data_IF_927636118042
#
_entry.id   IF_927636118042
#
_cell.length_a   1.000
_cell.length_b   1.000
_cell.length_c   1.000
_cell.angle_alpha   90.00
_cell.angle_beta   90.00
_cell.angle_gamma   90.00
#
_symmetry.space_group_name_H-M   'P 1'
#
loop_
_entity.id
_entity.type
_entity.pdbx_description
1 polymer ?
#
# COMPACT_ATOMS: atom_id res chain seq x y z
N UNK A 1 19.07 4.85 -0.80
CA UNK A 1 17.37 4.18 -1.13
C UNK A 1 16.71 5.33 -2.16
N UNK A 2 16.50 5.03 -3.52
CA UNK A 2 16.08 5.99 -4.17
C UNK A 2 14.88 5.60 -5.22
N UNK A 3 14.76 4.56 -5.05
CA UNK A 3 13.26 3.59 -5.85
C UNK A 3 12.57 3.49 -4.38
N UNK A 4 11.36 3.48 -4.00
CA UNK A 4 10.42 3.23 -3.26
C UNK A 4 8.81 3.05 -3.51
N UNK A 5 8.76 1.84 -3.10
CA UNK A 5 7.34 1.37 -3.55
C UNK A 5 6.70 1.47 -2.13
N UNK A 6 5.55 2.31 -2.23
CA UNK A 6 4.12 2.02 -1.41
C UNK A 6 3.21 1.29 -2.09
N UNK A 7 2.28 0.48 -0.93
CA UNK A 7 1.03 -0.53 -1.18
C UNK A 7 0.39 0.02 -0.46
N UNK A 8 -1.00 0.25 -1.20
CA UNK A 8 -2.42 1.24 -0.68
C UNK A 8 -3.45 0.29 -0.93
N UNK A 9 -4.37 0.21 0.10
CA UNK A 9 -6.27 -0.28 -0.26
C UNK A 9 -6.40 1.29 0.18
N UNK A 10 -6.17 2.40 0.39
CA UNK A 10 -7.14 3.33 0.78
C UNK A 10 -7.23 3.69 2.52
N UNK A 11 -7.37 2.21 3.05
CA UNK A 11 -7.37 2.25 4.57
C UNK A 11 -6.38 3.11 5.10
N UNK A 12 -6.83 3.30 6.39
CA UNK A 12 -6.07 4.56 7.24
C UNK A 12 -4.53 4.09 7.34
N UNK A 13 -4.51 2.64 8.00
CA UNK A 13 -2.78 2.00 7.82
C UNK A 13 -2.11 2.35 6.37
N UNK A 14 -2.93 2.26 5.69
CA UNK A 14 -2.01 2.19 4.33
C UNK A 14 -1.82 4.05 4.18
N UNK A 15 -2.78 4.84 4.19
CA UNK A 15 -2.04 6.53 3.92
C UNK A 15 -0.98 6.36 4.99
N UNK A 16 -0.83 6.13 6.16
CA UNK A 16 0.55 6.20 6.84
C UNK A 16 1.39 6.02 6.39
N UNK A 17 1.50 4.90 5.78
CA UNK A 17 2.47 4.00 4.78
C UNK A 17 2.84 5.02 3.95
N UNK A 18 1.90 5.57 2.84
CA UNK A 18 2.17 6.25 1.61
C UNK A 18 2.64 7.81 2.01
N UNK A 19 2.77 8.31 3.84
CA UNK A 19 3.04 9.09 4.47
C UNK A 19 5.00 9.07 4.39
N UNK A 20 5.08 7.64 5.04
CA UNK A 20 6.47 7.79 5.08
C UNK A 20 7.58 7.84 3.60
N UNK A 21 6.93 6.54 3.51
CA UNK A 21 7.27 6.47 1.95
C UNK A 21 7.56 7.76 1.05
N UNK A 22 6.75 8.43 1.27
CA UNK A 22 6.47 9.98 0.47
C UNK A 22 7.89 10.87 1.33
N UNK A 23 8.24 10.85 2.75
CA UNK A 23 9.36 10.89 3.28
C UNK A 23 10.47 10.45 2.82
N UNK A 24 10.62 9.21 2.46
CA UNK A 24 12.31 8.48 2.72
C UNK A 24 12.00 8.91 1.15
N UNK A 25 11.42 9.48 0.01
CA UNK A 25 11.41 9.34 -1.11
C UNK A 25 12.18 10.82 -1.62
N UNK A 26 11.18 11.73 -0.69
CA UNK A 26 11.90 12.68 -0.99
C UNK A 26 13.72 13.37 -0.08
N UNK A 27 13.14 12.88 1.38
CA UNK A 27 14.86 12.89 1.79
C UNK A 27 16.23 12.62 0.82
N UNK A 28 15.58 11.13 0.16
CA UNK A 28 16.68 10.49 -1.03
C UNK A 28 16.82 10.97 -2.53
N UNK A 29 16.31 11.88 -2.69
CA UNK A 29 15.86 12.80 -3.85
C UNK A 29 15.66 11.68 -5.01
N UNK A 30 14.24 10.59 -4.80
CA UNK A 30 14.37 9.70 -5.60
C UNK A 30 12.64 9.66 -6.16
N UNK A 31 12.38 8.38 -6.56
CA UNK A 31 11.09 7.96 -6.96
C UNK A 31 10.27 7.39 -6.02
N UNK A 32 9.01 7.42 -6.02
CA UNK A 32 7.84 7.48 -5.25
C UNK A 32 7.26 6.54 -6.31
N UNK A 33 6.79 4.68 -5.55
CA UNK A 33 5.78 4.41 -7.32
C UNK A 33 4.38 4.37 -5.83
N UNK A 34 3.43 4.11 -6.56
CA UNK A 34 2.63 4.08 -5.27
C UNK A 34 1.37 3.04 -6.37
N UNK A 35 1.52 1.75 -5.34
CA UNK A 35 1.02 0.46 -5.95
C UNK A 35 -0.31 0.47 -5.10
N UNK A 36 -1.57 0.07 -6.47
CA UNK A 36 -2.62 -0.44 -5.33
C UNK A 36 -3.00 -1.79 -6.22
N UNK A 37 -3.16 -3.20 -5.27
CA UNK A 37 -3.33 -4.61 -6.32
C UNK A 37 -5.00 -4.48 -6.04
N UNK A 38 -5.55 -4.70 -7.36
CA UNK A 38 -6.97 -5.80 -7.19
C UNK A 38 -6.93 -7.35 -6.69
N UNK A 39 -6.89 -7.39 -5.75
CA UNK A 39 -7.01 -8.59 -5.36
C UNK A 39 -8.49 -9.71 -5.85
N UNK A 40 -8.44 -10.65 -5.30
CA UNK A 40 -9.71 -11.40 -5.58
C UNK A 40 -10.75 -11.25 -4.81
N UNK A 41 -11.63 -10.43 -5.45
CA UNK A 41 -12.84 -10.33 -4.76
C UNK A 41 -14.38 -11.10 -4.58
N UNK A 42 -14.26 -11.23 -3.06
CA UNK A 42 -16.09 -11.90 -2.56
C UNK A 42 -16.90 -12.27 -3.63
N UNK A 43 -17.99 -13.40 -3.41
CA UNK A 43 -19.13 -13.06 -4.37
C UNK A 43 -19.80 -11.99 -4.11
N UNK A 44 -20.42 -11.57 -2.82
CA UNK A 44 -21.15 -10.18 -2.50
C UNK A 44 -20.36 -8.87 -3.07
N UNK A 45 -18.92 -8.30 -3.00
CA UNK A 45 -18.27 -8.05 -3.66
C UNK A 45 -18.52 -7.51 -5.03
N UNK A 46 -18.67 -8.62 -5.88
CA UNK A 46 -18.70 -8.73 -7.31
C UNK A 46 -20.46 -8.27 -7.52
N UNK A 47 -21.70 -8.89 -6.85
CA UNK A 47 -22.65 -8.64 -6.65
C UNK A 47 -22.76 -7.21 -6.75
N UNK A 48 -22.19 -6.37 -5.31
CA UNK A 48 -22.80 -5.16 -5.35
C UNK A 48 -21.98 -4.16 -6.67
N UNK A 49 -20.63 -4.63 -6.99
CA UNK A 49 -20.37 -3.67 -8.11
C UNK A 49 -21.15 -4.08 -9.23
N UNK A 50 -21.83 -5.09 -9.60
CA UNK A 50 -22.37 -5.60 -10.97
C UNK A 50 -23.67 -4.66 -10.71
N UNK A 51 -24.04 -4.45 -9.45
CA UNK A 51 -26.00 -3.53 -9.46
C UNK A 51 -25.18 -2.23 -9.94
N UNK A 52 -24.47 -1.85 -9.50
CA UNK A 52 -23.96 -0.15 -9.73
C UNK A 52 -23.29 0.02 -11.54
N UNK A 53 -22.69 -1.02 -11.66
CA UNK A 53 -21.84 -1.50 -13.03
C UNK A 53 -21.85 -2.95 -13.86
N UNK A 54 -22.53 -2.39 -15.54
CA UNK A 54 -22.48 -3.30 -16.49
C UNK A 54 -20.98 -3.71 -16.68
N UNK A 55 -20.18 -3.32 -16.48
CA UNK A 55 -18.50 -3.30 -16.13
C UNK A 55 -17.79 -3.59 -15.49
N UNK A 56 -17.77 -4.89 -14.90
CA UNK A 56 -17.28 -4.86 -13.52
C UNK A 56 -15.66 -4.57 -13.30
N UNK A 57 -14.76 -4.80 -14.61
CA UNK A 57 -13.13 -4.93 -14.70
C UNK A 57 -13.42 -3.25 -14.78
N UNK A 58 -14.25 -2.62 -15.35
CA UNK A 58 -14.02 -0.89 -15.38
C UNK A 58 -14.11 -0.04 -14.29
N UNK A 59 -15.42 -0.55 -13.52
CA UNK A 59 -15.62 -0.02 -11.92
C UNK A 59 -14.05 -0.26 -10.93
N UNK A 60 -13.69 -2.03 -11.11
CA UNK A 60 -12.86 -2.03 -10.35
C UNK A 60 -11.50 -0.85 -10.49
N UNK A 61 -11.06 -1.15 -12.12
CA UNK A 61 -10.17 -0.02 -12.37
C UNK A 61 -10.58 1.54 -12.12
N UNK A 62 -11.86 1.91 -11.74
CA UNK A 62 -11.91 3.15 -11.27
C UNK A 62 -11.62 3.66 -10.38
N UNK A 63 -12.19 2.45 -9.48
CA UNK A 63 -12.13 2.78 -7.85
C UNK A 63 -10.34 2.61 -7.43
N UNK A 64 -9.82 1.64 -8.07
CA UNK A 64 -8.43 1.81 -8.02
C UNK A 64 -7.78 2.73 -8.21
N UNK A 65 -7.53 3.66 -9.39
CA UNK A 65 -7.56 4.95 -9.94
C UNK A 65 -7.73 5.57 -8.27
N UNK A 66 -8.76 5.87 -7.89
CA UNK A 66 -9.12 6.80 -7.24
C UNK A 66 -8.30 6.52 -5.77
N UNK A 67 -7.94 5.52 -5.47
CA UNK A 67 -6.97 5.31 -4.09
C UNK A 67 -6.06 6.23 -4.33
N UNK A 68 -5.29 5.48 -5.62
CA UNK A 68 -4.18 6.04 -6.16
C UNK A 68 -4.08 7.73 -6.07
N UNK A 69 -5.11 8.13 -6.78
CA UNK A 69 -4.84 9.64 -7.16
C UNK A 69 -5.27 10.48 -5.83
N UNK A 70 -5.96 9.51 -4.64
CA UNK A 70 -6.08 10.47 -3.19
C UNK A 70 -4.56 10.29 -2.45
N UNK A 71 -4.09 8.50 -2.96
CA UNK A 71 -2.68 8.70 -2.42
C UNK A 71 -1.65 9.58 -2.80
N UNK A 72 -1.75 9.79 -4.51
CA UNK A 72 -0.57 11.01 -4.30
C UNK A 72 -0.52 11.98 -4.56
N UNK A 73 -1.88 12.83 -4.17
CA UNK A 73 -2.35 13.98 -3.10
C UNK A 73 -1.47 14.12 -2.28
N UNK A 74 -1.82 13.30 -1.00
CA UNK A 74 -0.83 12.75 0.18
C UNK A 74 0.53 13.17 -0.05
N UNK A 75 1.03 12.47 -1.20
CA UNK A 75 2.39 12.29 -1.06
C UNK A 75 2.97 14.07 -1.71
N UNK A 76 2.19 14.41 -2.60
CA UNK A 76 2.55 15.34 -3.16
C UNK A 76 2.35 17.07 -2.17
N UNK A 77 1.55 16.81 -1.07
CA UNK A 77 1.69 18.47 -0.24
C UNK A 77 2.71 17.72 0.79
N UNK A 78 3.23 16.47 0.79
CA UNK A 78 4.56 16.30 1.76
C UNK A 78 5.81 16.45 0.89
N UNK A 79 5.64 17.02 -0.54
CA UNK A 79 7.00 17.75 -0.89
C UNK A 79 7.42 16.83 -2.18
N UNK A 80 6.70 15.62 -3.11
CA UNK A 80 7.32 14.68 -3.63
C UNK A 80 7.02 14.90 -4.68
N UNK A 81 7.17 15.03 -6.27
CA UNK A 81 6.86 15.20 -7.35
C UNK A 81 7.39 13.96 -7.76
N UNK A 82 8.39 13.17 -7.99
CA UNK A 82 8.52 12.39 -8.83
C UNK A 82 7.53 11.11 -8.10
N UNK A 83 6.40 10.88 -8.71
CA UNK A 83 5.63 9.58 -8.48
C UNK A 83 5.20 8.98 -9.39
N UNK A 84 5.30 7.74 -9.25
CA UNK A 84 4.38 6.84 -10.59
C UNK A 84 3.44 5.86 -10.03
N UNK A 85 2.16 6.01 -10.67
CA UNK A 85 1.25 5.50 -9.88
C UNK A 85 1.08 3.97 -10.85
N UNK A 86 0.56 2.77 -10.07
CA UNK A 86 0.83 1.48 -10.96
C UNK A 86 -0.44 0.50 -10.27
N UNK A 87 -1.46 -0.18 -11.09
CA UNK A 87 -2.53 -0.89 -10.76
C UNK A 87 -1.75 -2.54 -10.95
N UNK A 88 -1.80 -3.60 -9.83
CA UNK A 88 -1.55 -4.96 -9.62
C UNK A 88 -2.86 -5.45 -10.01
N UNK A 89 -3.14 -6.60 -10.26
CA UNK A 89 -4.01 -7.44 -9.93
C UNK A 89 -3.12 -8.81 -9.97
N UNK A 90 -4.06 -9.76 -9.31
CA UNK A 90 -4.09 -11.28 -8.65
C UNK A 90 -3.83 -11.01 -7.16
N UNK A 91 -2.79 -11.86 -6.69
CA UNK A 91 -2.22 -11.95 -5.62
C UNK A 91 -1.55 -10.88 -4.94
N UNK A 92 -1.83 -10.01 -4.02
CA UNK A 92 -1.21 -8.99 -3.29
C UNK A 92 -0.10 -8.93 -3.19
N UNK A 93 0.38 -10.16 -2.22
CA UNK A 93 1.86 -10.44 -2.17
C UNK A 93 2.90 -10.11 -3.30
N UNK A 94 2.67 -11.31 -4.63
CA UNK A 94 2.63 -11.56 -5.40
C UNK A 94 2.95 -10.11 -6.32
N UNK A 95 2.19 -9.84 -6.37
CA UNK A 95 2.06 -8.76 -7.06
C UNK A 95 2.82 -7.05 -6.97
N UNK A 96 3.07 -7.09 -5.70
CA UNK A 96 3.58 -5.78 -5.27
C UNK A 96 5.20 -6.41 -5.18
N UNK A 97 5.28 -7.34 -4.86
CA UNK A 97 6.91 -7.84 -5.17
C UNK A 97 7.11 -7.66 -6.51
N UNK A 98 6.94 -8.34 -7.55
CA UNK A 98 7.00 -8.34 -8.94
C UNK A 98 7.22 -6.84 -9.47
N UNK A 99 6.01 -5.86 -9.14
CA UNK A 99 6.61 -4.67 -9.37
C UNK A 99 7.72 -4.18 -8.77
N UNK A 100 7.75 -4.34 -7.59
CA UNK A 100 8.88 -3.74 -6.78
C UNK A 100 10.48 -4.39 -7.52
N UNK A 101 10.42 -5.78 -7.81
CA UNK A 101 11.73 -6.41 -8.67
C UNK A 101 11.68 -5.72 -10.13
N UNK A 102 10.92 -5.33 -10.70
CA UNK A 102 10.39 -4.52 -11.92
C UNK A 102 10.92 -3.33 -12.26
N UNK A 103 10.96 -2.93 -10.70
CA UNK A 103 11.17 -1.00 -10.63
C UNK A 103 12.38 -1.20 -9.88
N UNK A 104 13.33 -2.11 -9.72
CA UNK A 104 14.05 -1.85 -8.90
C UNK A 104 14.15 -1.30 -7.89
N UNK A 105 12.85 -1.53 -6.89
CA UNK A 105 12.79 -1.02 -5.37
C UNK A 105 13.99 -1.57 -4.67
N UNK A 106 14.18 -0.28 -3.74
CA UNK A 106 15.65 -0.50 -2.84
C UNK A 106 14.77 -0.62 -1.26
N UNK A 107 13.31 0.08 -1.51
CA UNK A 107 11.77 -0.49 -0.11
C UNK A 107 10.89 -0.90 -0.35
N UNK A 108 10.62 -1.58 0.14
CA UNK A 108 8.62 -1.42 -0.02
C UNK A 108 8.18 -0.80 1.45
N UNK A 109 7.35 -0.20 1.55
CA UNK A 109 6.68 0.53 2.81
C UNK A 109 5.58 -0.27 2.31
N UNK A 110 4.93 -0.93 3.79
CA UNK A 110 3.68 -1.40 3.67
C UNK A 110 3.22 -0.60 5.01
N UNK A 111 1.46 -0.87 5.11
CA UNK A 111 1.02 -0.59 6.65
C UNK A 111 0.71 -1.53 7.12
N UNK A 112 0.91 -1.94 8.69
CA UNK A 112 0.95 -3.13 9.38
C UNK A 112 -0.21 -3.95 9.11
N UNK A 113 -1.25 -3.29 8.88
CA UNK A 113 -2.53 -3.91 8.21
C UNK A 113 -3.38 -3.26 7.32
N UNK A 114 -4.00 -4.19 6.40
CA UNK A 114 -5.01 -2.98 5.82
C UNK A 114 -6.23 -3.77 5.85
N UNK A 115 -7.46 -3.85 4.63
CA UNK A 115 -8.50 -3.95 4.79
C UNK A 115 -8.48 -5.61 5.32
N UNK A 116 -9.76 -6.16 6.14
CA UNK A 116 -9.90 -7.03 6.61
C UNK A 116 -9.18 -7.62 7.80
N UNK A 117 -8.85 -6.57 8.52
CA UNK A 117 -8.13 -6.52 10.08
C UNK A 117 -8.82 -7.53 11.08
N UNK A 118 -8.18 -8.04 11.60
CA UNK A 118 -8.48 -9.53 12.21
C UNK A 118 -8.16 -8.77 13.96
N UNK A 119 -8.68 -9.00 14.73
CA UNK A 119 -8.30 -8.89 16.27
C UNK A 119 -7.48 -9.49 16.62
N UNK A 120 -6.40 -8.90 16.98
CA UNK A 120 -5.11 -9.78 17.81
C UNK A 120 -3.87 -9.93 16.90
N UNK A 121 -4.45 -9.63 15.35
CA UNK A 121 -3.01 -9.89 14.58
C UNK A 121 -2.42 -8.68 14.27
N UNK A 122 -0.81 -9.07 14.80
CA UNK A 122 0.31 -7.83 14.70
C UNK A 122 0.47 -7.59 13.05
N UNK A 123 0.56 -8.54 12.19
CA UNK A 123 0.92 -8.02 10.70
C UNK A 123 -0.17 -8.58 10.37
N UNK A 124 -0.54 -7.97 9.12
CA UNK A 124 -1.53 -8.47 7.85
C UNK A 124 -0.88 -9.65 7.34
N UNK A 125 -1.87 -10.57 6.46
CA UNK A 125 -0.98 -11.18 5.56
C UNK A 125 -0.26 -11.21 4.57
N UNK A 126 -0.79 -10.06 3.98
CA UNK A 126 0.17 -9.83 2.91
C UNK A 126 1.20 -9.04 3.08
N UNK A 127 1.23 -8.20 4.43
CA UNK A 127 2.63 -7.47 5.04
C UNK A 127 3.43 -8.91 5.75
N UNK A 128 3.18 -9.94 6.21
CA UNK A 128 3.71 -11.54 6.57
C UNK A 128 4.74 -12.00 5.27
N UNK A 129 3.72 -12.37 4.26
CA UNK A 129 4.36 -12.21 2.92
C UNK A 129 5.20 -11.97 2.78
N UNK A 130 5.01 -10.68 2.17
CA UNK A 130 6.07 -9.58 1.64
C UNK A 130 7.44 -9.51 2.67
N UNK A 131 7.14 -9.78 3.66
CA UNK A 131 8.54 -9.10 4.77
C UNK A 131 9.16 -10.57 4.81
N UNK A 132 8.52 -12.18 4.55
CA UNK A 132 9.22 -12.84 4.54
C UNK A 132 10.00 -13.14 2.92
N UNK A 133 9.41 -12.78 2.26
CA UNK A 133 9.79 -13.53 0.80
C UNK A 133 10.44 -11.95 -0.31
N UNK A 134 10.45 -10.94 0.48
CA UNK A 134 10.97 -9.66 -0.27
C UNK A 134 12.56 -9.71 -0.47
N UNK A 135 12.91 -9.45 -1.75
CA UNK A 135 14.27 -9.20 -1.95
C UNK A 135 14.83 -8.27 -1.55
N UNK A 136 14.47 -6.91 -1.11
CA UNK A 136 14.72 -5.65 -0.93
C UNK A 136 14.19 -5.45 0.89
N UNK A 137 15.16 -4.31 1.31
CA UNK A 137 14.36 -4.18 2.62
C UNK A 137 12.74 -3.81 2.63
N UNK A 138 12.04 -4.05 3.42
CA UNK A 138 10.67 -3.96 3.47
C UNK A 138 10.71 -3.02 5.41
N UNK A 139 10.13 -2.21 4.60
CA UNK A 139 9.40 -1.45 6.31
C UNK A 139 8.11 -1.20 6.32
N UNK A 140 7.56 -1.79 7.75
CA UNK A 140 6.12 -1.81 8.28
C UNK A 140 6.13 -0.80 9.15
N UNK A 141 4.70 0.10 8.40
CA UNK A 141 4.24 1.08 9.23
C UNK A 141 3.03 0.95 10.05
N UNK A 142 3.26 0.74 11.80
CA UNK A 142 2.29 0.77 12.41
C UNK A 142 0.98 2.10 12.28
N UNK A 143 0.03 1.27 12.35
CA UNK A 143 -0.84 2.86 12.90
C UNK A 143 -0.42 3.38 13.73
N UNK A 144 -0.65 4.89 13.27
CA UNK A 144 -0.86 6.15 14.64
C UNK A 144 -2.10 5.65 15.45
N UNK A 145 -1.86 4.42 16.21
CA UNK A 145 -2.73 4.28 17.39
C UNK A 145 -2.53 5.40 18.98
N UNK A 146 -3.32 5.03 19.19
CA UNK A 146 -3.71 5.40 20.68
C UNK A 146 -2.36 5.21 21.44
N UNK A 147 -1.32 4.38 21.09
CA UNK A 147 0.31 4.04 22.06
C UNK A 147 0.86 5.47 21.93
N UNK A 148 1.08 5.84 23.48
CA UNK A 148 1.77 6.85 23.25
C UNK A 148 3.59 6.16 23.27
N UNK A 149 4.65 6.84 23.30
CA UNK A 149 6.17 6.26 23.24
C UNK A 149 6.19 5.62 24.91
N UNK A 150 4.91 5.95 25.54
CA UNK A 150 5.02 5.86 26.87
C UNK A 150 4.47 4.52 27.31
N UNK A 151 3.49 3.71 26.38
CA UNK A 151 2.88 2.01 26.42
C UNK A 151 4.06 1.40 25.78
N UNK A 152 4.81 2.09 25.18
CA UNK A 152 5.74 0.82 23.96
C UNK A 152 6.81 0.13 25.82
N UNK A 153 6.57 -1.34 25.46
CA UNK A 153 7.06 -2.39 25.85
C UNK A 153 8.63 -2.47 26.56
N UNK A 154 9.35 -1.56 25.65
CA UNK A 154 10.86 -1.63 25.57
C UNK A 154 10.95 -0.18 26.62
N UNK A 155 10.17 0.76 27.01
CA UNK A 155 10.43 1.46 27.54
C UNK A 155 10.76 1.86 29.18
#
# INVERSE_FOLDING_TARGET
>A
MRNIVVATDGSEDAKRAVEVAADLAKTASGKLFIVTVVGELSGDEIRELARVEQNIGGALEERSMQILIAAEKCAQQLGITNIQLQIGWGDPAKSIMEIAAREAADAIVLGRRGRGRLAGLLLGTVCQKIASLALCPVIVVPELGERSRDDAPWS
#
